data_IF_206022292966
#
_entry.id   IF_206022292966
#
_cell.length_a   1.000
_cell.length_b   1.000
_cell.length_c   1.000
_cell.angle_alpha   90.00
_cell.angle_beta   90.00
_cell.angle_gamma   90.00
#
_symmetry.space_group_name_H-M   'P 1'
#
loop_
_entity.id
_entity.type
_entity.pdbx_description
1 polymer ?
#
# COMPACT_ATOMS: atom_id res chain seq x y z
N UNK A 1 10.39 -15.95 -13.94
CA UNK A 1 11.52 -14.93 -13.72
C UNK A 1 11.18 -13.96 -12.95
N UNK A 2 10.17 -13.07 -12.48
CA UNK A 2 9.50 -12.54 -11.65
C UNK A 2 8.95 -13.11 -10.39
N UNK A 3 8.35 -14.00 -10.71
CA UNK A 3 7.99 -14.52 -9.27
C UNK A 3 9.18 -15.79 -8.53
N UNK A 4 9.93 -16.02 -9.09
CA UNK A 4 10.98 -16.11 -8.36
C UNK A 4 12.26 -15.56 -7.16
N UNK A 5 12.07 -14.29 -8.14
CA UNK A 5 13.05 -13.01 -7.50
C UNK A 5 12.04 -12.67 -6.21
N UNK A 6 10.73 -12.66 -6.55
CA UNK A 6 9.92 -12.22 -5.50
C UNK A 6 9.65 -13.60 -3.95
N UNK A 7 9.39 -14.71 -4.56
CA UNK A 7 9.79 -15.92 -3.13
C UNK A 7 10.94 -15.82 -3.04
N UNK A 8 12.06 -15.26 -3.33
CA UNK A 8 13.28 -15.08 -2.67
C UNK A 8 13.55 -13.67 -1.70
N UNK A 9 13.10 -12.99 -1.81
CA UNK A 9 12.85 -11.55 -1.61
C UNK A 9 11.84 -11.40 0.02
N UNK A 10 10.97 -12.51 -0.23
CA UNK A 10 9.85 -12.90 1.12
C UNK A 10 10.76 -13.51 1.83
N UNK A 11 11.51 -14.79 1.41
CA UNK A 11 11.93 -15.99 2.49
C UNK A 11 13.46 -15.14 2.89
N UNK A 12 14.08 -14.11 2.26
CA UNK A 12 14.85 -13.44 3.33
C UNK A 12 14.46 -12.67 4.23
N UNK A 13 13.49 -12.00 4.14
CA UNK A 13 13.08 -10.50 4.87
C UNK A 13 11.90 -11.90 6.15
N UNK A 14 11.59 -12.83 5.68
CA UNK A 14 10.71 -13.93 6.88
C UNK A 14 12.55 -14.78 7.50
N UNK A 15 13.14 -14.73 6.86
CA UNK A 15 13.92 -15.74 7.56
C UNK A 15 15.50 -14.64 8.24
N UNK A 16 14.80 -13.31 8.11
CA UNK A 16 15.90 -12.19 8.57
C UNK A 16 16.58 -13.06 10.09
N UNK A 17 15.73 -13.47 11.08
CA UNK A 17 16.19 -13.91 12.17
C UNK A 17 17.24 -14.79 12.49
N UNK A 18 17.22 -15.77 11.39
CA UNK A 18 18.48 -16.73 11.20
C UNK A 18 19.12 -16.68 10.25
N UNK A 19 18.99 -15.53 9.14
CA UNK A 19 20.23 -15.89 7.82
C UNK A 19 20.71 -14.17 8.17
N UNK A 20 20.76 -13.52 9.08
CA UNK A 20 21.53 -12.28 9.39
C UNK A 20 22.83 -12.24 10.15
N UNK A 21 23.45 -11.87 9.71
CA UNK A 21 25.18 -11.97 10.50
C UNK A 21 25.31 -11.60 11.79
N UNK A 22 24.07 -10.20 11.72
CA UNK A 22 24.26 -9.62 13.20
C UNK A 22 23.38 -9.20 13.70
N UNK A 23 23.24 -8.41 14.41
CA UNK A 23 22.04 -7.81 14.85
C UNK A 23 21.35 -6.15 14.41
N UNK A 24 20.26 -5.83 13.75
CA UNK A 24 20.32 -5.17 13.38
C UNK A 24 20.57 -3.76 14.07
N UNK A 25 20.74 -3.98 14.93
CA UNK A 25 20.87 -2.59 16.41
C UNK A 25 21.87 -2.53 16.68
N UNK A 26 22.69 -3.52 16.65
CA UNK A 26 24.00 -3.99 16.73
C UNK A 26 25.05 -2.96 16.62
N UNK A 27 25.79 -2.30 17.27
CA UNK A 27 26.35 -0.93 17.00
C UNK A 27 27.91 -1.34 17.25
N UNK A 28 28.88 -1.31 16.06
CA UNK A 28 30.52 -2.04 16.09
C UNK A 28 31.11 -0.45 15.42
N UNK A 29 32.32 -0.74 14.68
CA UNK A 29 32.97 0.56 14.13
C UNK A 29 32.08 1.36 13.27
N UNK A 30 31.91 2.76 13.32
CA UNK A 30 30.95 3.41 12.34
C UNK A 30 32.36 3.44 10.69
N UNK A 31 31.38 3.24 9.55
CA UNK A 31 32.27 3.35 8.26
C UNK A 31 33.14 2.49 7.68
N UNK A 32 32.83 1.44 8.64
CA UNK A 32 33.87 0.50 7.78
C UNK A 32 34.00 0.14 6.20
N UNK A 33 34.56 -0.19 5.57
CA UNK A 33 34.53 -0.71 4.00
C UNK A 33 33.65 -2.23 4.31
N UNK A 34 33.51 -2.81 3.32
CA UNK A 34 33.04 -4.02 3.37
C UNK A 34 34.72 -4.95 3.09
N UNK A 35 34.11 -6.23 4.28
CA UNK A 35 34.85 -7.04 4.45
C UNK A 35 34.27 -8.80 4.74
N UNK A 36 34.67 -9.47 5.27
CA UNK A 36 34.65 -11.04 5.64
C UNK A 36 33.50 -11.22 6.67
N UNK A 37 33.78 -9.90 7.71
CA UNK A 37 32.96 -9.83 8.87
C UNK A 37 31.44 -8.94 8.45
N UNK A 38 31.84 -7.96 7.23
CA UNK A 38 30.45 -7.10 7.33
C UNK A 38 30.46 -6.89 5.52
N UNK A 39 29.96 -7.48 5.30
CA UNK A 39 29.79 -7.71 3.63
C UNK A 39 29.84 -6.63 3.06
N UNK A 40 28.67 -5.97 3.44
CA UNK A 40 28.40 -4.77 2.76
C UNK A 40 28.65 -3.23 3.73
N UNK A 41 30.04 -3.75 4.64
CA UNK A 41 30.32 -2.73 5.40
C UNK A 41 29.47 -2.20 6.44
N UNK A 42 29.54 -1.19 7.44
CA UNK A 42 28.70 -0.91 8.50
C UNK A 42 28.62 0.51 8.06
N UNK A 43 26.75 1.11 8.31
CA UNK A 43 26.57 2.53 8.27
C UNK A 43 27.35 3.34 9.38
N UNK A 44 26.87 4.83 9.10
CA UNK A 44 27.31 6.10 9.97
C UNK A 44 27.36 5.62 11.53
N UNK A 45 26.35 4.68 11.65
CA UNK A 45 26.56 4.50 13.23
C UNK A 45 27.13 3.34 13.72
N UNK A 46 27.71 2.62 12.59
CA UNK A 46 28.50 0.99 13.35
C UNK A 46 27.46 0.16 12.88
N UNK A 47 26.48 -0.06 12.28
CA UNK A 47 25.45 -0.68 12.15
C UNK A 47 25.77 -1.44 11.10
N UNK A 48 25.84 -3.22 11.04
CA UNK A 48 25.91 -4.22 9.64
C UNK A 48 24.53 -3.43 8.57
N UNK A 49 25.10 -2.94 7.21
CA UNK A 49 24.27 -2.99 6.16
C UNK A 49 23.63 -4.44 5.89
N UNK A 50 24.25 -5.26 5.55
CA UNK A 50 23.45 -6.06 5.03
C UNK A 50 21.95 -6.93 5.87
N UNK A 51 22.62 -7.17 7.44
CA UNK A 51 21.40 -7.50 8.40
C UNK A 51 20.71 -6.23 8.68
N UNK A 52 20.64 -5.06 8.52
CA UNK A 52 20.12 -3.73 7.93
C UNK A 52 19.07 -4.05 6.94
N UNK A 53 19.46 -4.21 5.50
CA UNK A 53 19.01 -4.56 4.57
C UNK A 53 17.94 -5.61 4.85
N UNK A 54 18.03 -7.09 5.08
CA UNK A 54 17.09 -7.93 5.40
C UNK A 54 16.28 -7.87 6.38
N UNK A 55 16.41 -7.10 7.65
CA UNK A 55 15.10 -6.42 8.52
C UNK A 55 14.33 -5.74 8.06
N UNK A 56 14.80 -4.31 7.25
CA UNK A 56 14.28 -3.46 6.45
C UNK A 56 13.44 -4.56 5.41
N UNK A 57 13.42 -5.17 4.99
CA UNK A 57 12.91 -5.77 3.74
C UNK A 57 11.66 -6.58 4.14
N UNK A 58 11.83 -6.76 5.61
CA UNK A 58 10.78 -7.33 6.37
C UNK A 58 9.64 -6.16 6.67
N UNK A 59 10.05 -5.51 7.00
CA UNK A 59 9.57 -4.25 7.92
C UNK A 59 8.27 -3.15 6.59
N UNK A 60 9.32 -3.00 4.73
CA UNK A 60 9.28 -2.61 3.99
C UNK A 60 7.95 -3.70 3.40
N UNK A 61 7.66 -5.26 3.44
CA UNK A 61 6.83 -5.68 2.88
C UNK A 61 5.93 -5.73 3.73
N UNK A 62 5.57 -5.51 4.96
CA UNK A 62 4.60 -5.03 5.62
C UNK A 62 4.15 -3.97 5.77
N UNK A 63 4.87 -3.02 6.17
CA UNK A 63 4.04 -1.71 5.82
C UNK A 63 3.47 -1.82 4.13
N UNK A 64 4.13 -1.95 3.13
CA UNK A 64 3.52 -1.84 1.66
C UNK A 64 2.37 -2.65 1.25
N UNK A 65 2.46 -4.08 2.21
CA UNK A 65 1.24 -5.21 2.11
C UNK A 65 -0.10 -4.59 2.53
N UNK A 66 0.76 -4.52 3.81
CA UNK A 66 -0.52 -3.75 5.09
C UNK A 66 -1.10 -2.17 4.68
N UNK A 67 -0.70 -1.12 4.03
CA UNK A 67 -0.81 0.05 4.09
C UNK A 67 -1.89 -0.06 3.14
N UNK A 68 -1.60 -0.66 1.78
CA UNK A 68 -2.53 -1.07 0.27
C UNK A 68 -3.67 -1.70 0.75
N UNK A 69 -3.33 -3.07 1.53
CA UNK A 69 -4.63 -3.53 1.68
C UNK A 69 -5.81 -2.85 2.75
N UNK A 70 -5.06 -1.91 3.70
CA UNK A 70 -6.19 -1.12 4.13
C UNK A 70 -6.87 -0.31 3.13
N UNK A 71 -6.31 0.67 2.58
CA UNK A 71 -6.19 1.14 1.88
C UNK A 71 -7.57 0.10 0.18
N UNK A 72 -7.35 -0.91 0.23
CA UNK A 72 -7.78 -1.53 -1.26
C UNK A 72 -9.39 -1.98 0.17
N UNK A 73 -9.27 -2.43 1.03
CA UNK A 73 -10.66 -2.43 1.87
C UNK A 73 -11.53 -1.44 1.72
N UNK A 74 -10.88 -0.03 2.57
CA UNK A 74 -11.54 1.18 2.74
C UNK A 74 -12.14 2.11 1.57
N UNK A 75 -11.02 2.16 0.44
CA UNK A 75 -10.99 2.58 -1.16
C UNK A 75 -12.37 1.88 -1.94
N UNK A 76 -12.20 0.44 -1.60
CA UNK A 76 -13.19 -0.23 -2.83
C UNK A 76 -14.82 0.18 -2.19
N UNK A 77 -15.02 -0.16 -0.93
CA UNK A 77 -15.94 0.33 -0.24
C UNK A 77 -16.75 1.78 -0.32
N UNK A 78 -15.98 2.45 -0.55
CA UNK A 78 -16.38 4.38 -0.31
C UNK A 78 -16.33 4.19 -2.36
N UNK A 79 -15.61 3.76 -3.12
CA UNK A 79 -15.38 3.36 -4.50
C UNK A 79 -16.99 3.36 -4.97
N UNK A 80 -17.13 1.90 -4.43
CA UNK A 80 -18.52 1.26 -4.37
C UNK A 80 -19.85 1.72 -4.22
N UNK A 81 -19.43 2.31 -3.31
CA UNK A 81 -20.56 3.48 -2.53
C UNK A 81 -20.77 4.63 -3.33
N UNK A 82 -19.66 5.24 -3.73
CA UNK A 82 -20.05 6.32 -4.91
C UNK A 82 -20.27 6.21 -6.17
N UNK A 83 -20.29 4.87 -6.71
CA UNK A 83 -20.37 4.72 -7.83
C UNK A 83 -22.03 4.54 -8.33
N UNK A 84 -22.52 3.56 -6.98
CA UNK A 84 -23.98 3.27 -6.87
C UNK A 84 -25.15 4.37 -6.20
N UNK A 85 -24.02 5.49 -5.61
CA UNK A 85 -25.22 6.32 -5.44
C UNK A 85 -25.66 7.72 -5.93
N UNK A 86 -26.86 8.48 -5.81
CA UNK A 86 -27.06 9.59 -6.46
C UNK A 86 -26.08 10.16 -6.96
N UNK A 87 -26.26 10.98 -8.08
CA UNK A 87 -25.26 12.06 -8.50
C UNK A 87 -24.49 12.84 -7.80
N UNK A 88 -25.04 13.67 -6.62
CA UNK A 88 -24.85 14.81 -6.02
C UNK A 88 -23.65 13.72 -4.66
N UNK A 89 -24.31 12.68 -4.04
CA UNK A 89 -23.60 12.32 -3.00
C UNK A 89 -22.21 11.32 -3.34
N UNK A 90 -22.42 10.77 -5.18
CA UNK A 90 -21.21 10.39 -5.68
C UNK A 90 -20.29 11.64 -6.13
N UNK A 91 -20.43 13.26 -6.03
CA UNK A 91 -19.77 14.37 -6.48
C UNK A 91 -19.31 14.73 -4.78
N UNK A 92 -20.30 14.87 -3.94
CA UNK A 92 -19.63 15.01 -2.44
C UNK A 92 -18.13 14.01 -2.40
N UNK A 93 -18.78 12.73 -2.32
CA UNK A 93 -17.39 11.48 -1.97
C UNK A 93 -16.31 11.98 -2.53
N UNK A 94 -16.18 12.17 -4.24
CA UNK A 94 -15.23 12.61 -4.91
C UNK A 94 -14.56 13.80 -4.47
N UNK A 95 -15.06 15.04 -4.27
CA UNK A 95 -14.95 16.15 -3.45
C UNK A 95 -13.90 15.71 -2.19
N UNK A 96 -14.45 15.07 -1.25
CA UNK A 96 -13.89 15.10 0.09
C UNK A 96 -12.62 14.04 -0.48
N UNK A 97 -12.41 13.08 -0.79
CA UNK A 97 -11.12 12.45 -1.06
C UNK A 97 -10.50 13.27 -2.31
N UNK A 98 -10.54 14.27 -3.08
CA UNK A 98 -9.92 15.28 -4.15
C UNK A 98 -9.78 16.28 -2.85
N UNK A 99 -9.77 16.49 -1.30
CA UNK A 99 -9.45 17.76 -0.49
C UNK A 99 -8.17 16.92 -0.04
N UNK A 100 -8.15 15.58 0.29
CA UNK A 100 -6.93 14.47 0.70
C UNK A 100 -5.99 14.37 -0.02
N UNK A 101 -6.23 14.46 -1.45
CA UNK A 101 -5.40 14.11 -2.67
C UNK A 101 -4.51 15.53 -2.97
N UNK A 102 -4.76 17.45 -2.45
CA UNK A 102 -4.98 18.18 -2.55
C UNK A 102 -3.14 18.30 -1.04
N UNK A 103 -3.10 17.82 -0.57
CA UNK A 103 -2.08 17.91 0.93
C UNK A 103 -0.73 16.97 -0.32
N UNK A 104 0.39 17.53 0.04
CA UNK A 104 1.62 17.04 -0.57
C UNK A 104 1.48 15.44 0.37
N UNK A 105 1.37 14.66 -0.22
CA UNK A 105 1.51 13.43 0.26
C UNK A 105 2.52 12.72 1.94
N UNK A 106 3.81 13.44 1.19
CA UNK A 106 4.81 13.11 2.59
C UNK A 106 4.76 13.97 3.29
N UNK A 107 3.78 15.14 3.09
CA UNK A 107 3.66 16.41 4.65
C UNK A 107 2.25 15.61 5.47
N UNK A 108 1.28 15.34 4.70
CA UNK A 108 0.58 14.24 5.16
C UNK A 108 0.71 13.64 6.26
N UNK A 109 1.51 12.49 5.52
CA UNK A 109 2.09 11.58 6.54
C UNK A 109 2.94 11.51 7.74
N UNK A 110 3.98 12.39 7.60
CA UNK A 110 5.08 12.88 8.39
C UNK A 110 4.20 13.70 9.49
N UNK A 111 2.76 14.23 9.51
CA UNK A 111 2.00 14.97 10.56
C UNK A 111 1.48 13.72 11.11
N UNK A 112 0.84 12.65 10.29
CA UNK A 112 0.48 11.63 11.05
C UNK A 112 1.42 10.88 11.68
N UNK A 113 2.81 10.61 11.40
CA UNK A 113 3.76 10.11 11.91
C UNK A 113 4.16 10.97 13.38
N UNK A 114 3.97 12.11 13.22
CA UNK A 114 4.05 13.33 14.72
C UNK A 114 3.23 13.06 15.89
N UNK A 115 2.39 12.67 15.19
CA UNK A 115 0.82 13.00 16.30
C UNK A 115 0.67 11.25 16.77
N UNK A 116 0.65 9.80 16.14
CA UNK A 116 1.02 8.69 16.11
C UNK A 116 2.32 7.86 16.43
N UNK A 117 3.18 8.50 16.76
CA UNK A 117 4.37 8.58 16.66
C UNK A 117 4.89 7.58 15.46
N UNK A 118 6.09 6.74 15.88
CA UNK A 118 6.53 6.29 14.54
C UNK A 118 6.52 4.73 15.03
N UNK A 119 6.19 4.31 15.03
CA UNK A 119 5.67 2.83 15.25
C UNK A 119 4.58 1.89 13.71
N UNK A 120 5.03 0.58 14.06
CA UNK A 120 4.64 -0.16 12.62
C UNK A 120 3.20 -0.05 12.32
N UNK A 121 1.95 0.38 12.82
CA UNK A 121 0.72 0.57 12.79
C UNK A 121 0.78 2.13 12.12
N UNK A 122 1.21 3.29 13.05
CA UNK A 122 0.95 4.03 12.30
C UNK A 122 1.25 4.53 10.94
N UNK A 123 2.37 4.17 10.82
CA UNK A 123 3.09 4.19 8.90
C UNK A 123 1.56 3.17 8.29
N UNK A 124 1.28 2.21 8.67
CA UNK A 124 0.59 1.36 7.70
C UNK A 124 -0.72 2.19 7.74
N UNK A 125 -1.50 2.89 9.10
CA UNK A 125 -2.87 3.53 8.59
C UNK A 125 -2.52 5.17 8.19
N UNK A 126 -1.15 5.71 8.31
CA UNK A 126 -0.97 7.12 7.51
C UNK A 126 -1.16 6.29 6.27
N UNK A 127 -0.13 5.68 5.31
CA UNK A 127 0.29 5.28 3.80
C UNK A 127 -1.45 5.47 3.40
N UNK A 128 -1.94 4.36 4.00
CA UNK A 128 -2.87 3.47 3.44
C UNK A 128 -4.22 4.60 3.71
N UNK A 129 -4.02 5.61 4.77
CA UNK A 129 -5.24 6.54 4.67
C UNK A 129 -4.89 7.55 2.91
N UNK A 130 -3.42 7.99 2.94
CA UNK A 130 -3.06 8.36 1.49
C UNK A 130 -3.82 7.97 0.44
N UNK A 131 -3.62 6.41 0.42
CA UNK A 131 -4.06 5.68 -0.44
C UNK A 131 -5.32 5.51 -1.32
N UNK A 132 -6.27 5.84 -0.13
CA UNK A 132 -8.02 5.28 -0.10
C UNK A 132 -8.33 6.29 -1.32
N UNK A 133 -8.10 7.40 -1.18
CA UNK A 133 -8.78 8.26 -2.79
C UNK A 133 -8.79 7.57 -3.99
N UNK A 134 -6.95 7.68 -4.19
CA UNK A 134 -6.69 6.38 -5.40
C UNK A 134 -7.10 5.04 -6.05
N UNK A 135 -7.43 4.26 -5.01
CA UNK A 135 -8.64 3.00 -4.53
C UNK A 135 -9.60 3.34 -5.19
N UNK A 136 -10.33 4.49 -3.96
CA UNK A 136 -11.63 4.74 -4.34
C UNK A 136 -12.13 5.13 -6.08
N UNK A 137 -11.34 5.82 -6.39
CA UNK A 137 -11.15 6.35 -7.23
C UNK A 137 -11.35 5.36 -8.79
N UNK A 138 -10.45 4.52 -9.03
CA UNK A 138 -10.08 3.24 -9.75
C UNK A 138 -11.15 2.39 -9.74
N UNK A 139 -11.65 2.08 -8.42
CA UNK A 139 -12.77 1.01 -8.03
C UNK A 139 -14.72 1.96 -8.68
N UNK A 140 -14.34 2.66 -8.44
CA UNK A 140 -15.76 3.84 -8.89
C UNK A 140 -15.43 4.10 -10.20
N UNK A 141 -14.23 4.07 -11.17
CA UNK A 141 -13.96 4.03 -12.74
C UNK A 141 -14.83 2.62 -13.60
N UNK A 142 -14.24 1.55 -12.84
CA UNK A 142 -14.58 0.53 -13.30
C UNK A 142 -15.81 -0.11 -13.10
N UNK A 143 -16.74 0.40 -11.86
CA UNK A 143 -18.02 -0.18 -11.77
C UNK A 143 -18.65 0.88 -12.66
N UNK A 144 -18.36 1.94 -12.63
CA UNK A 144 -19.34 3.17 -13.56
C UNK A 144 -19.09 2.16 -15.66
N UNK A 145 -17.97 1.80 -15.53
CA UNK A 145 -17.78 1.03 -16.78
C UNK A 145 -18.56 -0.14 -16.98
N UNK A 146 -18.83 -0.84 -16.09
CA UNK A 146 -19.56 -2.58 -15.91
C UNK A 146 -20.68 -2.07 -15.75
N UNK A 147 -21.15 -1.12 -15.64
CA UNK A 147 -22.91 -0.50 -15.69
C UNK A 147 -23.37 -0.43 -16.81
N UNK A 148 -22.34 0.04 -18.04
CA UNK A 148 -22.31 0.33 -18.74
C UNK A 148 -22.31 -0.99 -20.02
N UNK A 149 -22.43 -1.91 -19.63
CA UNK A 149 -21.92 -3.56 -20.72
C UNK A 149 -23.29 -3.88 -20.84
N UNK A 150 -23.74 -4.82 -21.96
CA UNK A 150 -24.93 -5.28 -22.37
C UNK A 150 -25.41 -6.38 -21.32
N UNK A 151 -24.30 -7.25 -20.57
CA UNK A 151 -24.98 -8.19 -19.75
C UNK A 151 -25.67 -7.51 -18.48
N UNK A 152 -25.65 -6.13 -18.11
CA UNK A 152 -25.90 -5.47 -16.99
C UNK A 152 -27.44 -5.49 -17.97
N UNK A 153 -27.26 -4.65 -18.56
CA UNK A 153 -28.84 -4.42 -19.10
C UNK A 153 -29.56 -5.00 -19.28
N UNK A 154 -29.34 -6.84 -19.97
CA UNK A 154 -30.00 -7.86 -20.03
C UNK A 154 -30.80 -8.23 -18.11
N UNK A 155 -29.70 -7.96 -17.53
CA UNK A 155 -30.09 -8.19 -15.66
C UNK A 155 -30.76 -7.17 -15.37
N UNK A 156 -30.68 -6.18 -15.56
CA UNK A 156 -31.88 -4.84 -15.18
C UNK A 156 -33.02 -5.11 -15.94
N UNK A 157 -33.12 -5.49 -17.07
CA UNK A 157 -34.66 -5.96 -17.99
C UNK A 157 -35.45 -7.07 -17.29
N UNK A 158 -34.11 -8.32 -16.57
CA UNK A 158 -34.78 -9.70 -15.83
C UNK A 158 -35.20 -9.08 -14.57
N UNK A 159 -35.09 -8.31 -14.02
CA UNK A 159 -35.92 -7.23 -13.15
C UNK A 159 -34.82 -7.75 -11.19
N UNK A 160 -33.70 -7.72 -11.83
CA UNK A 160 -32.54 -7.61 -11.00
C UNK A 160 -32.68 -6.63 -10.22
N UNK A 161 -32.31 -6.52 -8.87
CA UNK A 161 -31.88 -4.66 -7.95
C UNK A 161 -30.72 -4.59 -8.00
N UNK A 162 -30.34 -3.44 -8.03
CA UNK A 162 -29.10 -2.95 -8.40
C UNK A 162 -27.76 -3.55 -7.48
N UNK A 163 -28.21 -3.53 -5.78
CA UNK A 163 -26.98 -4.23 -5.11
C UNK A 163 -26.74 -5.54 -5.61
N UNK A 164 -27.84 -6.43 -6.19
CA UNK A 164 -27.68 -7.81 -6.41
C UNK A 164 -26.66 -7.65 -7.38
N UNK A 165 -26.88 -6.66 -8.80
CA UNK A 165 -26.01 -6.31 -9.63
C UNK A 165 -24.78 -6.41 -9.13
N UNK A 166 -24.35 -5.48 -8.36
CA UNK A 166 -23.64 -5.01 -7.91
C UNK A 166 -22.45 -5.83 -7.35
N UNK A 167 -23.01 -6.68 -6.33
CA UNK A 167 -21.89 -7.76 -5.45
C UNK A 167 -21.97 -9.34 -6.98
N UNK A 168 -22.78 -9.55 -7.28
CA UNK A 168 -23.06 -10.82 -8.06
C UNK A 168 -21.93 -10.12 -9.45
N UNK A 169 -22.22 -9.43 -10.10
CA UNK A 169 -21.28 -9.67 -11.44
C UNK A 169 -20.23 -8.49 -11.68
N UNK A 170 -20.84 -7.32 -11.28
CA UNK A 170 -19.66 -6.04 -11.58
C UNK A 170 -18.63 -6.05 -10.73
N UNK A 171 -18.71 -6.20 -9.23
CA UNK A 171 -17.49 -6.34 -8.44
C UNK A 171 -16.59 -7.55 -8.58
N UNK A 172 -16.96 -8.61 -9.25
CA UNK A 172 -16.10 -9.41 -9.73
C UNK A 172 -15.40 -9.82 -10.76
N UNK A 173 -16.39 -8.90 -12.05
CA UNK A 173 -14.96 -8.53 -13.38
C UNK A 173 -14.09 -6.84 -12.81
N UNK A 174 -14.46 -6.31 -11.49
CA UNK A 174 -13.16 -5.32 -11.09
C UNK A 174 -12.48 -5.56 -10.50
N UNK A 175 -12.25 -7.35 -9.90
CA UNK A 175 -11.69 -7.65 -9.38
C UNK A 175 -10.24 -7.56 -9.84
N UNK A 176 -10.46 -7.71 -11.38
CA UNK A 176 -8.74 -7.98 -12.01
C UNK A 176 -8.03 -6.94 -12.26
N UNK A 177 -9.02 -5.50 -12.96
CA UNK A 177 -8.70 -4.31 -12.65
C UNK A 177 -7.93 -3.88 -11.35
N UNK A 178 -8.84 -3.66 -10.75
CA UNK A 178 -8.38 -3.14 -9.15
C UNK A 178 -7.63 -3.92 -8.75
N UNK A 179 -6.90 -5.08 -8.62
CA UNK A 179 -5.84 -5.66 -7.78
C UNK A 179 -4.64 -5.84 -8.69
N UNK A 180 -4.87 -5.40 -10.39
CA UNK A 180 -4.05 -5.00 -10.66
C UNK A 180 -3.10 -3.13 -10.23
N UNK A 181 -4.04 -2.10 -10.60
CA UNK A 181 -3.75 -1.30 -10.00
C UNK A 181 -2.87 -1.43 -8.32
N UNK A 182 -3.91 -2.59 -7.25
CA UNK A 182 -3.40 -2.20 -6.03
C UNK A 182 -1.84 -2.65 -6.10
N UNK A 183 -1.49 -3.96 -6.76
CA UNK A 183 0.20 -4.03 -7.16
C UNK A 183 0.77 -3.31 -7.44
N UNK A 184 0.81 -2.03 -8.16
CA UNK A 184 1.48 -0.69 -8.35
C UNK A 184 1.32 0.35 -7.06
N UNK A 185 0.64 0.19 -6.12
CA UNK A 185 -0.11 0.84 -5.25
C UNK A 185 1.37 0.11 -3.86
N UNK A 186 1.32 -0.99 -3.74
CA UNK A 186 2.42 -1.83 -2.71
C UNK A 186 3.49 -1.31 -3.43
N UNK A 187 4.29 -1.33 -4.27
CA UNK A 187 5.41 -0.98 -4.86
C UNK A 187 5.78 1.01 -4.88
N UNK A 188 4.57 1.52 -4.73
CA UNK A 188 4.82 2.71 -4.46
C UNK A 188 4.87 3.17 -2.74
N UNK A 189 4.03 2.17 -1.93
CA UNK A 189 3.83 2.00 -0.80
C UNK A 189 5.42 1.93 -0.33
N UNK A 190 5.84 1.21 -0.44
CA UNK A 190 7.44 0.40 0.12
C UNK A 190 8.27 2.07 -0.61
N UNK A 191 8.11 2.32 -1.78
CA UNK A 191 9.20 3.48 -2.23
C UNK A 191 8.81 4.60 -0.99
N UNK A 192 7.83 5.31 -1.15
CA UNK A 192 6.97 6.05 0.21
C UNK A 192 7.69 5.74 1.47
N UNK A 193 7.08 4.37 1.82
CA UNK A 193 7.83 3.96 3.47
C UNK A 193 9.43 4.57 3.62
N UNK A 194 10.56 3.52 2.67
CA UNK A 194 11.39 4.51 2.67
C UNK A 194 11.90 6.11 1.90
N UNK A 195 11.11 6.91 1.69
CA UNK A 195 11.31 8.30 1.78
C UNK A 195 10.92 8.51 3.36
N UNK A 196 9.79 8.24 3.62
CA UNK A 196 9.66 9.08 5.16
C UNK A 196 10.81 8.47 6.13
N UNK A 197 11.57 7.30 5.72
CA UNK A 197 12.82 6.76 7.09
C UNK A 197 13.91 8.15 6.62
N UNK A 198 14.15 8.20 5.49
CA UNK A 198 14.74 10.03 4.58
C UNK A 198 15.07 11.17 5.64
N UNK A 199 13.95 11.64 5.67
CA UNK A 199 13.11 12.76 6.82
C UNK A 199 12.92 12.03 8.23
N UNK A 200 13.35 10.59 8.35
CA UNK A 200 13.35 10.20 10.13
C UNK A 200 11.66 10.66 10.91
N UNK A 201 10.67 9.99 9.60
CA UNK A 201 9.34 9.55 10.06
C UNK A 201 9.42 8.29 9.98
N UNK A 202 10.14 7.64 9.30
CA UNK A 202 10.15 6.05 8.99
C UNK A 202 10.88 5.26 10.42
N UNK A 203 10.78 4.11 9.85
CA UNK A 203 11.45 2.57 11.18
C UNK A 203 12.83 2.35 10.70
#
# INVERSE_FOLDING_TARGET
>A
ISFIVLVIIVLIAALANFIAPHNPLEIFTARQAPDAQFLFGTDDKGRDVLSRMMYGARYSLVIGLGATGFALICGSIIGALAAVSRKWVSEVIMRVLDVVMSFPGIALAATFVVVFGTNLPSLIFAIGFLYIPQIARIVRANIVSEYNQDYVRAVVVSGARAPWILIKHVVRNCIAPVMVFTIVLVADAIVFEASLAFISAGI
#
